data_IF_124813554047
#
_entry.id   IF_124813554047
#
_cell.length_a   1.000
_cell.length_b   1.000
_cell.length_c   1.000
_cell.angle_alpha   90.00
_cell.angle_beta   90.00
_cell.angle_gamma   90.00
#
_symmetry.space_group_name_H-M   'P 1'
#
loop_
_entity.id
_entity.type
_entity.pdbx_description
1 polymer ?
#
# COMPACT_ATOMS: atom_id res chain seq x y z
N UNK A 1 -16.49 18.43 -30.13
CA UNK A 1 -17.36 18.04 -28.62
C UNK A 1 -17.78 18.95 -27.60
N UNK A 2 -18.54 19.54 -27.20
CA UNK A 2 -18.54 20.67 -25.46
C UNK A 2 -17.50 20.22 -24.99
N UNK A 3 -16.31 21.30 -24.16
CA UNK A 3 -15.52 21.52 -23.64
C UNK A 3 -16.45 20.81 -21.83
N UNK A 4 -16.65 20.06 -21.15
CA UNK A 4 -17.22 19.95 -19.85
C UNK A 4 -17.25 21.25 -19.26
N UNK A 5 -18.21 21.54 -18.98
CA UNK A 5 -17.91 23.12 -17.73
C UNK A 5 -17.05 22.42 -16.51
N UNK A 6 -15.65 23.21 -15.90
CA UNK A 6 -15.84 22.30 -14.66
C UNK A 6 -16.49 22.28 -13.75
N UNK A 7 -15.93 21.61 -12.58
CA UNK A 7 -17.43 20.99 -11.27
C UNK A 7 -17.01 22.74 -10.48
N UNK A 8 -18.09 23.03 -9.67
CA UNK A 8 -18.61 24.69 -9.15
C UNK A 8 -17.47 24.64 -8.09
N UNK A 9 -16.97 23.39 -7.54
CA UNK A 9 -15.91 23.46 -6.48
C UNK A 9 -14.68 23.59 -6.48
N UNK A 10 -14.33 23.39 -7.82
CA UNK A 10 -12.84 23.46 -8.39
C UNK A 10 -12.49 24.90 -8.02
N UNK A 11 -10.86 24.59 -7.19
CA UNK A 11 -10.31 25.38 -6.97
C UNK A 11 -9.09 25.46 -6.88
N UNK A 12 -8.12 25.13 -7.46
CA UNK A 12 -6.67 25.87 -7.56
C UNK A 12 -6.31 23.99 -7.78
N UNK A 13 -6.96 22.96 -8.41
CA UNK A 13 -6.83 21.84 -9.12
C UNK A 13 -6.70 21.45 -10.32
N UNK A 14 -5.20 20.99 -10.40
CA UNK A 14 -4.93 21.68 -12.00
C UNK A 14 -5.12 19.91 -12.22
N UNK A 15 -5.59 19.92 -13.73
CA UNK A 15 -5.50 18.26 -14.05
C UNK A 15 -4.53 17.20 -14.11
N UNK A 16 -3.93 17.97 -14.05
CA UNK A 16 -2.05 16.63 -14.01
C UNK A 16 -2.45 16.17 -12.85
N UNK A 17 -2.85 17.03 -11.32
CA UNK A 17 -2.55 16.31 -10.36
C UNK A 17 -4.19 15.41 -9.92
N UNK A 18 -4.81 16.03 -10.65
CA UNK A 18 -6.65 15.11 -10.69
C UNK A 18 -6.23 13.21 -11.40
N UNK A 19 -5.67 13.54 -12.64
CA UNK A 19 -5.01 12.59 -13.15
C UNK A 19 -3.82 11.64 -12.15
N UNK A 20 -2.97 12.06 -11.95
CA UNK A 20 -1.93 11.17 -10.98
C UNK A 20 -2.76 11.07 -9.84
N UNK A 21 -3.58 11.69 -9.15
CA UNK A 21 -4.85 10.96 -8.31
C UNK A 21 -5.19 9.83 -8.49
N UNK A 22 -5.63 9.71 -9.32
CA UNK A 22 -6.51 8.45 -10.24
C UNK A 22 -5.37 7.28 -10.83
N UNK A 23 -4.22 8.02 -11.09
CA UNK A 23 -3.07 7.26 -11.09
C UNK A 23 -2.77 6.18 -9.74
N UNK A 24 -3.04 7.22 -8.71
CA UNK A 24 -2.35 6.64 -7.34
C UNK A 24 -3.77 5.67 -6.58
N UNK A 25 -4.87 6.06 -6.99
CA UNK A 25 -5.74 5.57 -6.53
C UNK A 25 -5.82 3.67 -7.16
N UNK A 26 -5.38 3.89 -8.67
CA UNK A 26 -5.79 2.42 -9.27
C UNK A 26 -4.32 1.63 -8.63
N UNK A 27 -3.03 2.46 -8.04
CA UNK A 27 -1.83 1.98 -7.45
C UNK A 27 -2.20 1.31 -6.21
N UNK A 28 -3.19 1.93 -5.30
CA UNK A 28 -3.23 1.78 -4.02
C UNK A 28 -4.40 0.50 -4.28
N UNK A 29 -5.05 0.23 -4.85
CA UNK A 29 -6.12 -1.01 -4.82
C UNK A 29 -6.03 -1.77 -5.49
N UNK A 30 -4.37 -1.76 -6.33
CA UNK A 30 -3.39 -3.07 -6.92
C UNK A 30 -2.28 -3.63 -5.65
N UNK A 31 -2.45 -2.83 -5.23
CA UNK A 31 -1.63 -3.13 -3.49
C UNK A 31 -2.22 -3.58 -2.28
N UNK A 32 -3.97 -3.31 -2.46
CA UNK A 32 -4.70 -4.23 -1.44
C UNK A 32 -4.61 -5.41 -1.78
N UNK A 33 -4.98 -5.77 -3.32
CA UNK A 33 -5.53 -6.46 -4.12
C UNK A 33 -4.07 -7.74 -4.16
N UNK A 34 -2.73 -7.44 -4.29
CA UNK A 34 -1.36 -8.15 -3.78
C UNK A 34 -1.22 -8.73 -2.44
N UNK A 35 -1.91 -7.70 -1.12
CA UNK A 35 -1.55 -8.18 -0.20
C UNK A 35 -2.82 -8.77 0.30
N UNK A 36 -3.63 -9.23 -0.16
CA UNK A 36 -5.20 -9.70 -0.09
C UNK A 36 -4.44 -11.45 -0.90
N UNK A 37 -3.74 -11.71 -1.63
CA UNK A 37 -3.33 -12.40 -2.65
C UNK A 37 -2.11 -12.75 -1.08
N UNK A 38 -1.66 -11.93 -0.80
CA UNK A 38 -0.51 -12.85 0.39
C UNK A 38 -1.16 -13.51 1.65
N UNK A 39 -2.22 -12.49 1.95
CA UNK A 39 -2.47 -13.03 3.27
C UNK A 39 -3.35 -14.42 2.97
N UNK A 40 -3.96 -14.67 2.00
CA UNK A 40 -4.69 -15.89 1.41
C UNK A 40 -3.64 -17.27 1.18
N UNK A 41 -2.72 -16.71 0.89
CA UNK A 41 -1.80 -17.55 0.64
C UNK A 41 -0.86 -18.58 1.96
N UNK A 42 -0.77 -17.56 3.25
CA UNK A 42 -0.33 -18.15 4.28
C UNK A 42 -1.81 -18.51 5.27
N UNK A 43 -2.62 -18.29 4.36
CA UNK A 43 -4.25 -19.28 4.93
C UNK A 43 -4.13 -20.64 4.76
N UNK A 44 -3.50 -21.16 3.72
CA UNK A 44 -3.87 -22.63 3.43
C UNK A 44 -3.37 -23.40 4.36
N UNK A 45 -3.35 -24.77 4.73
CA UNK A 45 -3.43 -25.50 5.35
C UNK A 45 -1.75 -26.53 5.01
N UNK A 46 -1.23 -25.76 3.94
CA UNK A 46 0.08 -26.42 3.40
C UNK A 46 0.99 -24.93 3.53
N UNK A 47 0.29 -23.83 4.53
CA UNK A 47 1.72 -23.13 4.66
C UNK A 47 1.05 -22.67 6.62
N UNK A 48 -0.02 -22.41 6.65
CA UNK A 48 -0.36 -22.31 8.09
C UNK A 48 0.12 -21.25 9.07
N UNK A 49 0.23 -20.01 8.73
CA UNK A 49 1.18 -19.11 9.13
C UNK A 49 0.13 -17.88 9.44
N UNK A 50 -0.66 -18.44 10.47
CA UNK A 50 -1.73 -17.36 10.74
C UNK A 50 -1.68 -15.87 11.24
N UNK A 51 -0.72 -15.70 11.51
CA UNK A 51 -0.18 -14.48 12.19
C UNK A 51 0.69 -13.63 10.59
N UNK A 52 0.94 -14.51 9.73
CA UNK A 52 1.22 -13.57 8.29
C UNK A 52 0.11 -13.51 7.66
N UNK A 53 -1.23 -14.43 8.12
CA UNK A 53 -2.64 -14.04 7.27
C UNK A 53 -2.97 -12.75 7.53
N UNK A 54 -2.85 -13.04 8.94
CA UNK A 54 -3.63 -11.22 9.84
C UNK A 54 -3.04 -10.54 9.43
N UNK A 55 -1.65 -10.18 9.02
CA UNK A 55 -0.43 -9.10 8.94
C UNK A 55 -0.74 -8.52 7.37
N UNK A 56 -1.01 -9.46 6.56
CA UNK A 56 -1.18 -8.63 4.99
C UNK A 56 -2.60 -9.10 5.20
N UNK A 57 -3.62 -9.36 5.45
CA UNK A 57 -4.74 -8.77 5.51
C UNK A 57 -5.31 -7.58 6.08
N UNK A 58 -4.64 -6.97 7.38
CA UNK A 58 -4.67 -5.90 7.86
C UNK A 58 -3.64 -4.77 6.86
N UNK A 59 -2.64 -4.85 6.15
CA UNK A 59 -2.39 -4.11 4.91
C UNK A 59 -2.94 -4.14 4.01
N UNK A 60 -3.62 -4.94 3.27
CA UNK A 60 -4.62 -4.70 2.50
C UNK A 60 -5.64 -4.14 2.90
N UNK A 61 -6.37 -4.25 4.20
CA UNK A 61 -7.28 -3.25 4.43
C UNK A 61 -7.15 -1.70 4.48
N UNK A 62 -5.92 -1.44 5.60
CA UNK A 62 -5.17 0.11 5.19
C UNK A 62 -5.04 0.86 3.87
N UNK A 63 -4.58 -0.26 2.55
CA UNK A 63 -4.37 0.22 1.01
C UNK A 63 -5.58 0.48 0.42
N UNK A 64 -6.77 -0.49 1.31
CA UNK A 64 -8.48 -0.11 0.81
C UNK A 64 -8.58 1.20 0.94
N UNK A 65 -8.59 1.33 2.81
CA UNK A 65 -8.78 2.65 2.82
C UNK A 65 -7.82 4.20 2.25
N UNK A 66 -6.41 3.66 2.58
CA UNK A 66 -6.09 4.83 1.74
C UNK A 66 -6.61 5.31 0.35
N UNK A 67 -7.04 4.01 -0.61
CA UNK A 67 -7.84 4.75 -2.19
C UNK A 67 -9.11 5.06 -1.89
N UNK A 68 -9.26 4.69 -1.06
CA UNK A 68 -10.97 5.44 -0.80
C UNK A 68 -10.69 6.91 0.16
N UNK A 69 -9.60 6.80 0.74
CA UNK A 69 -9.07 8.70 0.96
C UNK A 69 -9.38 9.11 0.40
N UNK A 70 -8.09 8.79 -1.21
CA UNK A 70 -7.83 9.77 -2.12
C UNK A 70 -9.19 10.01 -3.01
N UNK A 71 -10.17 9.03 -3.03
CA UNK A 71 -10.95 8.93 -3.82
C UNK A 71 -12.21 10.48 -2.85
N UNK A 72 -12.32 10.40 -1.58
CA UNK A 72 -12.82 11.00 -0.92
C UNK A 72 -12.29 12.93 -1.26
N UNK A 73 -10.75 12.41 -1.37
CA UNK A 73 -10.13 13.84 -1.84
C UNK A 73 -10.60 14.44 -3.09
N UNK A 74 -10.21 13.52 -4.13
CA UNK A 74 -10.67 13.61 -5.35
C UNK A 74 -12.42 14.48 -5.79
N UNK A 75 -13.19 13.88 -4.96
CA UNK A 75 -14.48 14.42 -5.29
C UNK A 75 -15.24 16.71 -4.33
N UNK A 76 -13.79 15.83 -2.98
CA UNK A 76 -13.78 17.00 -2.57
C UNK A 76 -13.12 18.13 -3.44
N UNK A 77 -12.26 18.27 -4.26
CA UNK A 77 -12.15 19.19 -5.14
C UNK A 77 -12.22 18.90 -6.54
N UNK A 78 -13.61 18.73 -6.43
CA UNK A 78 -14.28 18.94 -7.55
C UNK A 78 -13.14 18.20 -8.76
N UNK A 79 -12.74 16.87 -8.71
CA UNK A 79 -12.16 16.48 -9.80
C UNK A 79 -13.15 15.15 -9.93
N UNK A 80 -12.63 14.08 -11.06
CA UNK A 80 -13.81 12.99 -11.32
C UNK A 80 -12.67 11.65 -11.24
N UNK A 81 -12.83 11.16 -10.37
CA UNK A 81 -13.08 9.45 -10.29
C UNK A 81 -13.41 8.87 -11.36
N UNK A 82 -11.71 8.14 -12.00
CA UNK A 82 -11.62 7.40 -13.18
C UNK A 82 -11.05 6.06 -12.99
N UNK A 83 -11.74 5.41 -12.69
CA UNK A 83 -11.49 3.89 -12.19
C UNK A 83 -11.18 3.20 -13.35
N UNK A 84 -9.57 2.01 -13.11
CA UNK A 84 -9.45 1.32 -14.25
C UNK A 84 -9.26 -0.13 -13.73
N UNK A 85 -8.68 -1.28 -14.67
CA UNK A 85 -8.47 -2.44 -14.23
C UNK A 85 -7.43 -2.55 -13.45
N UNK A 86 -7.70 -3.47 -12.26
CA UNK A 86 -6.93 -4.03 -11.15
C UNK A 86 -6.35 -4.94 -12.29
N UNK A 87 -4.98 -5.19 -12.46
CA UNK A 87 -4.57 -6.61 -12.92
C UNK A 87 -4.56 -7.43 -12.08
N UNK A 88 -4.77 -8.62 -11.75
CA UNK A 88 -3.84 -10.15 -11.01
C UNK A 88 -3.10 -9.84 -10.74
N UNK A 89 -2.34 -10.30 -9.41
CA UNK A 89 -0.65 -10.29 -9.61
C UNK A 89 -0.39 -11.01 -9.88
N UNK A 90 1.12 -11.30 -10.63
CA UNK A 90 1.95 -11.99 -11.56
C UNK A 90 1.73 -13.29 -10.87
N UNK A 91 2.07 -13.62 -9.90
CA UNK A 91 2.62 -14.56 -8.51
C UNK A 91 1.41 -14.93 -7.74
N UNK A 92 1.20 -15.60 -7.90
CA UNK A 92 -0.09 -16.78 -6.97
C UNK A 92 0.81 -17.23 -5.91
N UNK A 93 1.88 -17.85 -6.34
CA UNK A 93 2.67 -18.32 -4.85
C UNK A 93 3.96 -17.86 -4.36
N UNK A 94 3.79 -17.28 -2.90
CA UNK A 94 4.82 -16.39 -2.14
C UNK A 94 6.08 -17.21 -2.08
N UNK A 95 6.03 -18.66 -1.87
CA UNK A 95 7.48 -19.37 -2.05
C UNK A 95 7.60 -19.36 -0.51
N UNK A 96 7.83 -18.45 0.66
CA UNK A 96 8.05 -18.55 1.76
C UNK A 96 7.23 -17.02 2.51
N UNK A 97 7.52 -17.26 3.91
CA UNK A 97 7.39 -15.75 4.47
C UNK A 97 8.76 -14.73 3.75
N UNK A 98 9.45 -14.72 4.57
CA UNK A 98 10.81 -13.97 3.53
C UNK A 98 10.28 -13.41 2.48
N UNK A 99 10.26 -14.42 0.91
CA UNK A 99 10.07 -13.70 -0.11
C UNK A 99 8.65 -13.10 -0.16
N UNK A 100 7.73 -13.21 0.40
CA UNK A 100 6.11 -12.41 0.83
C UNK A 100 6.76 -11.17 1.48
N UNK A 101 7.60 -11.12 2.23
CA UNK A 101 8.30 -9.76 2.91
C UNK A 101 8.86 -8.67 2.31
N UNK A 102 10.23 -9.47 1.52
CA UNK A 102 10.79 -8.74 0.61
C UNK A 102 9.53 -8.02 -0.71
N UNK A 103 8.76 -8.88 -1.21
CA UNK A 103 8.17 -8.61 -2.18
C UNK A 103 6.86 -7.18 -1.69
N UNK A 104 6.41 -6.93 -0.52
CA UNK A 104 6.37 -5.93 0.38
C UNK A 104 6.74 -4.94 0.30
N UNK A 105 7.96 -5.26 1.27
CA UNK A 105 8.89 -4.41 1.18
C UNK A 105 9.75 -3.48 -0.36
N UNK A 106 9.72 -3.99 -1.07
CA UNK A 106 9.66 -3.55 -2.84
C UNK A 106 8.29 -2.77 -3.16
N UNK A 107 6.98 -3.13 -3.30
CA UNK A 107 6.08 -2.72 -3.21
C UNK A 107 6.12 -1.39 -2.39
N UNK A 108 5.89 -1.18 -1.25
CA UNK A 108 5.42 -0.27 -0.31
C UNK A 108 6.98 1.27 -0.85
N UNK A 109 7.94 0.71 -1.10
CA UNK A 109 8.66 1.58 -2.02
C UNK A 109 8.05 2.36 -3.06
N UNK A 110 8.11 0.95 -3.87
CA UNK A 110 6.98 1.88 -5.36
C UNK A 110 6.23 2.79 -5.06
N UNK A 111 5.03 2.39 -3.73
CA UNK A 111 4.32 2.95 -3.53
C UNK A 111 4.25 4.51 -2.91
N UNK A 112 5.53 4.19 -2.48
CA UNK A 112 5.91 5.89 -1.78
C UNK A 112 6.77 6.73 -2.84
N UNK A 113 7.23 5.65 -3.86
CA UNK A 113 7.85 7.05 -4.83
C UNK A 113 6.91 7.82 -5.69
N UNK A 114 5.79 6.70 -6.16
CA UNK A 114 4.14 7.59 -7.05
C UNK A 114 3.53 8.13 -5.87
N UNK A 115 3.82 8.38 -4.49
CA UNK A 115 3.46 9.59 -3.59
C UNK A 115 4.26 10.57 -3.61
N UNK A 116 5.74 10.63 -3.99
CA UNK A 116 6.76 11.63 -4.21
C UNK A 116 6.69 11.98 -5.46
N UNK A 117 5.98 11.64 -6.11
CA UNK A 117 6.29 12.27 -7.32
C UNK A 117 4.95 13.32 -7.70
N UNK A 118 3.98 12.73 -7.12
CA UNK A 118 2.38 13.39 -6.89
C UNK A 118 2.69 14.47 -5.88
N UNK A 119 3.58 14.71 -4.92
CA UNK A 119 3.44 15.75 -4.14
C UNK A 119 4.65 16.87 -5.14
N UNK A 120 5.62 16.35 -5.87
CA UNK A 120 6.39 16.58 -6.50
C UNK A 120 5.52 17.88 -7.66
N UNK A 121 4.77 17.16 -8.26
CA UNK A 121 3.78 17.55 -9.27
C UNK A 121 2.73 18.47 -8.58
N UNK A 122 2.39 18.39 -6.81
CA UNK A 122 1.63 19.38 -6.52
C UNK A 122 2.30 20.66 -5.86
N UNK A 123 3.90 20.67 -5.42
CA UNK A 123 4.43 21.35 -5.69
C UNK A 123 4.67 22.46 -6.70
N UNK A 124 4.88 21.63 -8.06
CA UNK A 124 5.36 22.77 -9.46
C UNK A 124 3.93 23.36 -9.62
N UNK A 125 2.56 22.83 -9.48
CA UNK A 125 1.53 23.33 -9.70
C UNK A 125 0.91 24.37 -8.71
N UNK A 126 1.70 24.78 -7.62
CA UNK A 126 1.33 25.73 -6.67
C UNK A 126 -0.09 24.67 -5.84
N UNK A 127 -0.32 23.76 -5.68
CA UNK A 127 -1.38 23.10 -4.68
C UNK A 127 -0.89 22.48 -3.25
N UNK A 128 -1.12 23.85 -2.48
CA UNK A 128 -0.42 23.67 -0.64
C UNK A 128 -1.51 22.89 -0.47
N UNK A 129 -2.83 22.79 -0.31
CA UNK A 129 -3.89 22.02 0.31
C UNK A 129 -3.58 20.14 -0.21
N UNK A 130 -3.52 19.86 -1.48
CA UNK A 130 -2.79 18.66 -1.79
C UNK A 130 -1.17 18.33 -1.03
N UNK A 131 -0.26 18.92 -1.44
CA UNK A 131 0.97 18.70 -0.41
C UNK A 131 0.84 18.39 1.00
N UNK A 132 -0.33 19.40 1.86
CA UNK A 132 -0.42 19.19 3.04
C UNK A 132 -1.00 18.17 3.37
N UNK A 133 -2.29 17.53 2.37
CA UNK A 133 -2.99 16.32 2.54
C UNK A 133 -2.01 15.11 2.68
N UNK A 134 -1.20 14.89 1.54
CA UNK A 134 0.04 14.05 0.90
C UNK A 134 0.97 13.46 2.33
N UNK A 135 1.43 14.67 3.26
CA UNK A 135 2.01 14.59 3.97
C UNK A 135 1.81 13.98 5.04
N UNK A 136 0.41 14.62 5.55
CA UNK A 136 -0.12 14.51 6.96
C UNK A 136 -0.56 13.06 6.76
N UNK A 137 -1.21 12.41 5.86
CA UNK A 137 -1.83 11.31 5.72
C UNK A 137 -1.29 9.56 4.94
N UNK A 138 -0.04 10.27 3.96
CA UNK A 138 0.88 9.14 3.42
C UNK A 138 1.99 8.89 3.53
N UNK A 139 2.53 10.18 3.54
CA UNK A 139 4.32 10.41 3.55
C UNK A 139 4.73 9.74 4.95
N UNK A 140 4.36 10.17 5.79
CA UNK A 140 4.98 10.11 7.63
C UNK A 140 4.51 8.46 7.40
N UNK A 141 3.53 7.45 7.03
CA UNK A 141 2.75 6.08 7.35
C UNK A 141 3.62 5.45 5.76
N UNK A 142 3.74 5.78 4.95
CA UNK A 142 4.94 4.97 4.01
C UNK A 142 6.37 4.17 5.04
N UNK A 143 7.37 6.12 4.99
CA UNK A 143 8.40 5.94 5.86
C UNK A 143 7.99 4.55 7.16
N UNK A 144 7.65 5.39 7.88
CA UNK A 144 7.15 3.85 8.69
C UNK A 144 6.79 2.24 8.50
N UNK A 145 5.63 2.19 7.42
CA UNK A 145 6.16 0.80 6.92
C UNK A 145 6.73 -0.04 6.40
N UNK A 146 7.61 0.99 5.75
CA UNK A 146 9.31 0.49 4.86
C UNK A 146 10.33 0.40 6.27
N UNK A 147 10.19 0.69 7.48
CA UNK A 147 10.84 0.82 8.08
C UNK A 147 10.86 -0.11 8.82
N UNK A 148 9.52 -0.70 8.88
CA UNK A 148 8.78 -2.31 9.29
C UNK A 148 9.13 -3.35 8.58
N UNK A 149 8.97 -2.64 7.22
CA UNK A 149 8.93 -4.51 6.34
C UNK A 149 10.78 -4.57 6.72
N UNK A 150 11.58 -3.86 6.15
CA UNK A 150 13.06 -3.42 5.88
C UNK A 150 13.48 -4.28 7.72
N UNK A 151 13.17 -3.95 8.92
CA UNK A 151 13.22 -4.90 10.27
C UNK A 151 12.84 -6.11 9.81
N UNK A 152 11.49 -6.60 9.33
CA UNK A 152 10.97 -7.60 9.15
C UNK A 152 11.95 -8.66 8.16
N UNK A 153 12.23 -8.18 7.19
CA UNK A 153 13.31 -8.57 6.23
C UNK A 153 14.52 -8.87 6.75
N UNK A 154 15.29 -8.10 7.46
CA UNK A 154 15.99 -8.08 8.07
C UNK A 154 16.77 -9.12 9.19
N UNK A 155 15.57 -9.46 10.13
CA UNK A 155 14.91 -10.22 10.98
C UNK A 155 15.32 -11.76 10.27
N UNK A 156 14.15 -11.62 9.32
CA UNK A 156 14.24 -13.35 8.53
C UNK A 156 15.16 -13.75 7.91
N UNK A 157 15.94 -12.69 7.61
CA UNK A 157 17.37 -13.37 6.36
C UNK A 157 18.40 -13.78 7.60
N UNK A 158 18.07 -13.11 8.79
CA UNK A 158 19.41 -13.53 10.20
C UNK A 158 18.80 -14.88 9.96
N UNK A 159 17.42 -15.49 10.86
CA UNK A 159 17.21 -16.92 10.88
C UNK A 159 17.01 -17.77 10.35
N UNK A 160 16.36 -17.27 8.76
CA UNK A 160 16.47 -18.40 7.58
C UNK A 160 17.79 -18.97 7.34
N UNK A 161 18.56 -20.10 7.95
CA UNK A 161 19.65 -20.89 7.80
C UNK A 161 19.76 -21.43 8.74
N UNK A 162 19.96 -23.30 8.22
CA UNK A 162 19.53 -24.04 7.37
C UNK A 162 17.91 -24.52 8.06
N UNK A 163 17.16 -24.32 8.51
CA UNK A 163 16.18 -25.28 9.37
C UNK A 163 14.92 -23.62 9.02
N UNK A 164 14.83 -23.38 7.65
CA UNK A 164 13.67 -22.24 7.34
C UNK A 164 12.61 -22.28 7.85
N UNK A 165 12.07 -23.67 7.67
CA UNK A 165 10.61 -23.84 8.52
C UNK A 165 10.25 -23.29 10.22
N UNK A 166 11.02 -23.70 11.04
CA UNK A 166 11.20 -23.67 12.39
C UNK A 166 11.47 -22.02 12.67
N UNK A 167 12.91 -21.54 11.76
CA UNK A 167 12.47 -20.10 12.05
C UNK A 167 11.29 -18.84 11.52
N UNK A 168 10.38 -18.84 10.45
CA UNK A 168 9.18 -18.19 10.13
C UNK A 168 7.75 -19.06 10.98
N UNK A 169 7.71 -20.07 11.82
CA UNK A 169 6.72 -20.33 12.99
C UNK A 169 7.35 -19.58 14.06
N UNK A 170 8.49 -19.62 14.19
CA UNK A 170 8.95 -18.58 15.64
C UNK A 170 8.86 -17.11 15.48
N UNK A 171 9.00 -16.28 14.21
CA UNK A 171 8.92 -15.72 13.29
C UNK A 171 7.48 -14.87 13.53
N UNK A 172 6.33 -16.10 12.90
CA UNK A 172 5.02 -15.55 13.52
C UNK A 172 4.74 -15.57 14.53
N UNK A 173 5.18 -16.59 15.60
CA UNK A 173 3.95 -16.55 16.72
C UNK A 173 4.98 -15.55 17.71
N UNK A 174 6.19 -14.65 17.32
CA UNK A 174 6.96 -14.10 18.55
C UNK A 174 6.92 -12.11 18.24
N UNK A 175 7.35 -12.41 16.39
CA UNK A 175 6.84 -10.97 16.30
C UNK A 175 5.78 -10.43 15.39
N UNK A 176 4.97 -11.52 14.69
CA UNK A 176 3.56 -10.68 14.24
C UNK A 176 2.72 -10.82 15.21
N UNK A 177 2.82 -12.28 16.20
CA UNK A 177 1.78 -12.57 17.46
C UNK A 177 1.75 -11.57 17.98
N UNK A 178 3.15 -10.92 18.29
CA UNK A 178 2.88 -10.20 19.71
C UNK A 178 2.24 -8.73 19.58
N UNK A 179 1.82 -8.27 18.19
CA UNK A 179 1.37 -6.83 17.57
C UNK A 179 -0.14 -6.88 17.60
N UNK A 180 -0.62 -8.07 17.51
CA UNK A 180 -2.08 -8.72 17.93
C UNK A 180 -2.95 -8.33 19.34
N UNK A 181 -1.97 -8.02 20.11
CA UNK A 181 -2.63 -7.70 21.47
C UNK A 181 -2.79 -6.86 21.33
N UNK A 182 -2.58 -5.31 20.32
CA UNK A 182 -2.31 -4.44 21.13
C UNK A 182 -3.74 -3.41 20.11
N UNK A 183 -4.41 -4.47 19.76
CA UNK A 183 -5.94 -3.63 19.14
C UNK A 183 -6.79 -3.94 19.51
#
# INVERSE_FOLDING_TARGET
MATAQPSQVRQKYDTNCEAAINSHIRLELYTSYLYLSMAFYFNRDDVALENFFRYFLRLSDDKMEHAQKLMKLQNLRGGRIRLHDIRKPERQGWESGLVAMESAFHLEKNVNQSLLELYQLAVEKGDPQLCHFLESHYLHQQVKTIKELGGYVSNLRKICSPEAGLAEYLFDKLTLGSRVKET
#
